data_IF_922759215343
#
_entry.id   IF_922759215343
#
_cell.length_a   1.000
_cell.length_b   1.000
_cell.length_c   1.000
_cell.angle_alpha   90.00
_cell.angle_beta   90.00
_cell.angle_gamma   90.00
#
_symmetry.space_group_name_H-M   'P 1'
#
loop_
_entity.id
_entity.type
_entity.pdbx_description
1 polymer ?
#
# COMPACT_ATOMS: atom_id res chain seq x y z
N UNK A 1 -17.15 -6.24 12.57
CA UNK A 1 -15.42 -6.13 12.04
C UNK A 1 -15.83 -6.24 10.43
N UNK A 2 -15.06 -5.45 9.61
CA UNK A 2 -15.00 -5.32 8.83
C UNK A 2 -14.04 -5.98 7.73
N UNK A 3 -14.46 -7.29 7.06
CA UNK A 3 -13.86 -8.32 6.70
C UNK A 3 -12.74 -7.59 5.71
N UNK A 4 -13.16 -6.43 4.99
CA UNK A 4 -12.10 -6.05 4.04
C UNK A 4 -10.78 -5.20 4.97
N UNK A 5 -11.33 -5.06 6.08
CA UNK A 5 -9.82 -3.98 6.50
C UNK A 5 -9.24 -5.25 7.32
N UNK A 6 -9.45 -6.39 7.55
CA UNK A 6 -8.80 -7.05 8.19
C UNK A 6 -7.64 -8.00 7.24
N UNK A 7 -8.10 -8.34 5.84
CA UNK A 7 -7.86 -8.70 4.75
C UNK A 7 -6.93 -7.52 4.53
N UNK A 8 -6.86 -6.36 4.56
CA UNK A 8 -6.14 -5.65 4.49
C UNK A 8 -4.86 -5.22 4.81
N UNK A 9 -5.12 -5.33 6.43
CA UNK A 9 -4.17 -5.18 7.32
C UNK A 9 -3.43 -6.81 7.36
N UNK A 10 -4.12 -7.49 7.01
CA UNK A 10 -3.16 -9.26 6.59
C UNK A 10 -1.79 -8.24 5.31
N UNK A 11 -2.81 -8.64 4.01
CA UNK A 11 -2.10 -7.92 2.85
C UNK A 11 -0.79 -6.87 3.47
N UNK A 12 -1.17 -5.96 3.91
CA UNK A 12 0.46 -5.14 4.37
C UNK A 12 0.96 -5.94 5.64
N UNK A 13 0.62 -6.96 5.89
CA UNK A 13 1.67 -7.39 7.30
C UNK A 13 2.67 -8.46 6.48
N UNK A 14 2.19 -9.14 5.92
CA UNK A 14 2.74 -10.01 4.76
C UNK A 14 3.58 -9.31 4.11
N UNK A 15 3.18 -8.78 2.87
CA UNK A 15 3.89 -7.75 2.40
C UNK A 15 5.06 -7.27 2.98
N UNK A 16 4.81 -6.41 4.07
CA UNK A 16 6.23 -5.53 4.90
C UNK A 16 6.83 -6.56 5.55
N UNK A 17 6.78 -7.89 6.17
CA UNK A 17 7.34 -8.89 6.40
C UNK A 17 8.45 -9.69 5.66
N UNK A 18 7.73 -9.74 4.28
CA UNK A 18 8.40 -10.14 3.12
C UNK A 18 9.37 -9.56 2.56
N UNK A 19 9.12 -8.37 2.56
CA UNK A 19 9.72 -6.93 2.37
C UNK A 19 11.43 -6.79 2.77
N UNK A 20 11.36 -6.42 3.96
CA UNK A 20 12.02 -6.66 5.23
C UNK A 20 13.07 -8.11 5.30
N UNK A 21 12.63 -9.35 4.76
CA UNK A 21 12.93 -10.27 4.62
C UNK A 21 14.28 -10.61 3.46
N UNK A 22 13.56 -10.17 2.32
CA UNK A 22 14.58 -9.29 1.30
C UNK A 22 15.03 -8.69 1.58
N UNK A 23 15.09 -7.62 2.26
CA UNK A 23 15.83 -6.17 2.70
C UNK A 23 17.19 -7.07 3.34
N UNK A 24 16.95 -7.91 4.42
CA UNK A 24 17.63 -8.32 5.82
C UNK A 24 18.71 -9.31 5.05
N UNK A 25 18.03 -10.76 3.88
CA UNK A 25 18.79 -11.00 2.80
C UNK A 25 19.83 -10.74 2.36
N UNK A 26 19.55 -9.19 1.99
CA UNK A 26 20.44 -8.33 1.14
C UNK A 26 21.52 -7.96 1.84
N UNK A 27 20.98 -6.99 2.98
CA UNK A 27 22.22 -6.72 3.42
C UNK A 27 22.92 -7.68 4.39
N UNK A 28 22.95 -8.91 4.98
CA UNK A 28 23.52 -9.64 5.79
C UNK A 28 24.11 -10.75 5.58
N UNK A 29 23.31 -11.36 4.51
CA UNK A 29 23.76 -12.29 3.63
C UNK A 29 24.69 -12.49 2.03
N UNK A 30 23.56 -11.92 1.11
CA UNK A 30 24.30 -12.23 -0.02
C UNK A 30 23.13 -11.10 -0.93
N UNK A 31 23.74 -9.47 -1.70
CA UNK A 31 22.96 -9.24 -2.91
C UNK A 31 21.83 -9.47 -3.65
N UNK A 32 21.98 -10.85 -3.96
CA UNK A 32 21.18 -10.90 -4.96
C UNK A 32 20.57 -12.84 -4.42
N UNK A 33 19.27 -12.98 -5.15
CA UNK A 33 18.71 -14.31 -4.98
C UNK A 33 18.06 -14.85 -6.42
N UNK A 34 18.55 -15.84 -7.18
CA UNK A 34 18.85 -16.32 -8.43
C UNK A 34 18.88 -14.89 -9.14
N UNK A 35 19.85 -14.52 -9.27
CA UNK A 35 20.46 -13.36 -10.32
C UNK A 35 19.55 -12.08 -10.11
N UNK A 36 18.88 -11.76 -9.32
CA UNK A 36 17.61 -10.64 -8.94
C UNK A 36 18.53 -9.79 -7.77
N UNK A 37 18.61 -8.79 -7.91
CA UNK A 37 19.02 -8.15 -6.68
C UNK A 37 17.70 -8.02 -5.61
N UNK A 38 18.16 -8.48 -4.38
CA UNK A 38 17.21 -8.13 -3.03
C UNK A 38 16.21 -7.27 -3.30
N UNK A 39 17.26 -5.87 -3.21
CA UNK A 39 16.53 -4.79 -3.16
C UNK A 39 15.12 -4.52 -4.07
N UNK A 40 15.69 -4.57 -5.38
CA UNK A 40 14.66 -4.95 -6.53
C UNK A 40 13.06 -5.97 -5.55
N UNK A 41 13.90 -7.70 -5.20
CA UNK A 41 12.43 -8.32 -4.84
C UNK A 41 11.54 -7.85 -3.98
N UNK A 42 12.41 -7.07 -2.45
CA UNK A 42 12.04 -5.74 -1.60
C UNK A 42 10.78 -5.04 -2.11
N UNK A 43 11.31 -4.20 -3.06
CA UNK A 43 10.26 -3.31 -3.86
C UNK A 43 9.58 -4.19 -4.60
N UNK A 44 9.38 -5.36 -5.35
CA UNK A 44 8.52 -5.62 -5.94
C UNK A 44 7.20 -6.36 -4.91
N UNK A 45 7.72 -7.33 -3.75
CA UNK A 45 6.80 -7.29 -2.60
C UNK A 45 5.51 -6.10 -2.34
N UNK A 46 6.32 -5.29 -1.99
CA UNK A 46 5.61 -3.95 -1.89
C UNK A 46 4.61 -3.73 -3.01
N UNK A 47 4.95 -3.59 -3.74
CA UNK A 47 4.35 -3.32 -5.07
C UNK A 47 3.33 -4.47 -5.61
N UNK A 48 3.45 -5.88 -5.48
CA UNK A 48 2.94 -6.42 -5.03
C UNK A 48 1.72 -6.24 -3.91
N UNK A 49 2.03 -5.97 -3.08
CA UNK A 49 0.91 -5.60 -2.10
C UNK A 49 -0.24 -4.51 -2.20
N UNK A 50 0.58 -3.82 -3.06
CA UNK A 50 -0.42 -2.29 -3.00
C UNK A 50 -1.11 -3.18 -4.71
N UNK A 51 -0.67 -4.01 -5.52
CA UNK A 51 -1.46 -4.40 -6.21
C UNK A 51 -2.75 -5.12 -5.78
N UNK A 52 -2.57 -6.61 -4.45
CA UNK A 52 -3.51 -6.98 -4.13
C UNK A 52 -4.80 -6.42 -3.09
N UNK A 53 -4.24 -4.66 -2.16
CA UNK A 53 -5.04 -3.96 -1.87
C UNK A 53 -5.94 -3.67 -3.37
N UNK A 54 -5.65 -3.37 -4.02
CA UNK A 54 -6.30 -2.48 -5.57
C UNK A 54 -7.21 -3.15 -5.99
N UNK A 55 -6.81 -4.91 -6.29
CA UNK A 55 -7.95 -5.88 -6.19
C UNK A 55 -8.75 -5.79 -5.11
N UNK A 56 -8.61 -5.92 -3.70
CA UNK A 56 -9.31 -6.14 -2.99
C UNK A 56 -10.39 -5.22 -2.77
N UNK A 57 -9.96 -3.85 -2.87
CA UNK A 57 -10.89 -3.04 -2.70
C UNK A 57 -11.56 -2.69 -3.84
N UNK A 58 -11.49 -3.39 -5.09
CA UNK A 58 -12.02 -2.91 -6.28
C UNK A 58 -12.88 -4.20 -6.20
N UNK A 59 -12.90 -5.09 -5.86
CA UNK A 59 -13.85 -6.42 -5.64
C UNK A 59 -15.03 -6.07 -4.78
N UNK A 60 -14.63 -5.00 -3.62
CA UNK A 60 -15.68 -4.52 -2.67
C UNK A 60 -16.01 -3.44 -2.89
N UNK A 61 -15.78 -3.09 -4.47
CA UNK A 61 -16.76 -1.50 -5.05
C UNK A 61 -16.40 -0.29 -4.94
N UNK A 62 -14.98 -0.61 -3.85
CA UNK A 62 -14.15 0.99 -3.43
C UNK A 62 -13.12 1.27 -4.55
N UNK A 63 -14.09 1.81 -5.61
CA UNK A 63 -13.17 1.97 -7.05
C UNK A 63 -11.81 3.23 -7.10
N UNK A 64 -12.22 4.35 -6.22
CA UNK A 64 -11.55 5.27 -5.48
C UNK A 64 -10.24 4.58 -4.89
N UNK A 65 -10.13 3.84 -4.06
CA UNK A 65 -9.12 3.61 -3.14
C UNK A 65 -8.58 1.99 -4.10
N UNK A 66 -9.45 1.81 -5.11
CA UNK A 66 -8.70 0.40 -6.05
C UNK A 66 -7.58 1.02 -6.76
N UNK A 67 -7.81 2.52 -7.14
CA UNK A 67 -7.19 3.34 -8.43
C UNK A 67 -5.85 3.61 -7.57
N UNK A 68 -6.40 4.31 -6.22
CA UNK A 68 -5.24 4.97 -5.14
C UNK A 68 -3.74 3.28 -5.60
N UNK A 69 -4.28 2.68 -4.73
CA UNK A 69 -3.60 1.45 -4.61
C UNK A 69 -2.77 1.23 -5.89
N UNK A 70 -3.90 0.75 -6.70
CA UNK A 70 -3.14 0.60 -8.24
C UNK A 70 -2.05 1.76 -8.59
N UNK A 71 -2.11 2.67 -8.58
CA UNK A 71 -1.01 4.24 -9.09
C UNK A 71 -0.09 3.97 -7.89
N UNK A 72 -0.38 3.65 -6.69
CA UNK A 72 1.04 3.40 -6.12
C UNK A 72 2.01 2.14 -6.40
N UNK A 73 0.97 1.11 -6.44
CA UNK A 73 1.65 0.10 -7.81
C UNK A 73 2.51 0.88 -8.51
N UNK A 74 1.95 0.69 -9.43
CA UNK A 74 2.44 1.32 -10.50
C UNK A 74 3.71 2.53 -10.48
N UNK A 75 3.56 3.84 -9.69
CA UNK A 75 4.53 4.36 -9.17
C UNK A 75 5.76 3.71 -8.38
N UNK A 76 5.77 2.61 -7.46
CA UNK A 76 6.39 1.94 -6.65
C UNK A 76 7.14 0.93 -7.92
N UNK A 77 6.90 0.54 -8.71
CA UNK A 77 7.35 -0.31 -10.03
C UNK A 77 8.18 0.82 -11.15
N UNK A 78 7.37 1.85 -11.43
CA UNK A 78 8.60 2.65 -12.40
C UNK A 78 9.59 3.46 -11.44
N UNK A 79 9.41 3.72 -10.36
CA UNK A 79 10.67 3.94 -9.58
C UNK A 79 11.77 2.53 -9.45
N UNK A 80 11.18 1.78 -9.30
CA UNK A 80 12.03 0.47 -9.05
C UNK A 80 12.84 0.54 -10.65
N UNK A 81 12.34 0.42 -11.32
CA UNK A 81 12.75 0.15 -12.71
C UNK A 81 13.00 1.45 -13.63
N UNK A 82 13.71 2.49 -12.75
CA UNK A 82 13.89 3.72 -13.42
C UNK A 82 15.30 4.04 -14.27
N UNK A 83 15.29 4.17 -15.24
CA UNK A 83 16.32 4.48 -15.81
C UNK A 83 16.94 5.62 -16.20
N UNK A 84 16.14 6.60 -15.91
CA UNK A 84 16.73 7.98 -15.08
C UNK A 84 15.94 8.66 -13.78
N UNK A 85 17.00 9.74 -14.04
CA UNK A 85 16.27 10.82 -12.60
C UNK A 85 15.01 11.21 -12.61
N UNK A 86 14.23 11.68 -13.42
CA UNK A 86 13.09 12.15 -13.87
C UNK A 86 12.04 10.75 -13.79
N UNK A 87 12.60 10.18 -14.41
CA UNK A 87 11.74 8.41 -14.20
C UNK A 87 11.61 7.93 -12.56
N UNK A 88 12.36 8.56 -12.36
CA UNK A 88 12.09 7.90 -10.61
C UNK A 88 11.85 8.98 -9.67
N UNK A 89 11.92 10.14 -10.28
CA UNK A 89 10.98 11.49 -9.56
C UNK A 89 9.38 11.28 -9.74
N UNK A 90 9.01 10.69 -10.69
CA UNK A 90 7.60 10.50 -10.93
C UNK A 90 7.07 9.46 -10.50
N UNK A 91 7.72 8.31 -10.54
CA UNK A 91 7.33 6.94 -9.86
C UNK A 91 7.28 7.11 -8.24
N UNK A 92 8.44 7.94 -7.79
CA UNK A 92 7.67 8.69 -6.43
C UNK A 92 6.92 9.84 -6.13
N UNK A 93 6.42 10.69 -7.11
CA UNK A 93 5.56 11.69 -6.95
C UNK A 93 4.13 10.60 -6.97
N UNK A 94 3.61 9.58 -7.63
CA UNK A 94 3.08 9.00 -8.28
C UNK A 94 2.42 8.12 -6.47
N UNK A 95 3.37 7.52 -6.24
CA UNK A 95 3.64 7.17 -4.58
C UNK A 95 2.97 7.63 -3.89
N UNK A 96 3.85 8.90 -3.41
CA UNK A 96 3.30 10.32 -2.73
C UNK A 96 2.09 10.64 -2.54
N UNK A 97 1.79 11.06 -3.76
CA UNK A 97 0.32 11.39 -3.91
C UNK A 97 -1.15 10.38 -3.70
N UNK A 98 -0.68 9.08 -4.03
CA UNK A 98 -1.72 7.60 -4.14
C UNK A 98 -1.36 7.34 -2.25
N UNK A 99 -0.79 7.73 -1.86
CA UNK A 99 -0.48 7.58 -0.28
C UNK A 99 -0.88 7.97 0.56
N UNK A 100 -0.81 9.94 -0.08
CA UNK A 100 -1.51 10.81 0.78
C UNK A 100 -3.14 10.75 0.69
N UNK A 101 -3.52 10.79 -0.78
CA UNK A 101 -5.21 10.82 -0.72
C UNK A 101 -5.24 9.12 0.25
N UNK A 102 -4.88 8.11 -0.10
CA UNK A 102 -5.25 6.83 0.87
C UNK A 102 -5.09 7.04 2.49
N UNK A 103 -4.34 8.33 3.01
CA UNK A 103 -4.36 8.15 4.20
C UNK A 103 -5.49 9.12 4.30
N UNK A 104 -5.75 10.31 3.49
CA UNK A 104 -6.57 10.99 4.22
C UNK A 104 -8.48 10.55 3.89
N UNK A 105 -8.13 10.06 2.96
CA UNK A 105 -9.72 9.01 3.00
C UNK A 105 -9.99 8.14 3.92
N UNK A 106 -8.75 7.38 4.75
CA UNK A 106 -8.53 6.27 6.01
C UNK A 106 -8.99 7.62 7.31
N UNK A 107 -8.46 8.64 7.40
CA UNK A 107 -8.87 9.81 8.51
C UNK A 107 -10.09 9.89 8.36
N UNK A 108 -10.55 10.54 7.53
CA UNK A 108 -11.59 10.94 7.22
C UNK A 108 -12.97 9.90 7.49
N UNK A 109 -12.85 8.50 7.16
CA UNK A 109 -13.45 7.15 7.18
C UNK A 109 -13.68 7.08 8.53
N UNK A 110 -12.68 7.12 9.37
CA UNK A 110 -12.82 7.38 11.22
C UNK A 110 -13.31 8.30 11.57
N UNK A 111 -12.67 9.01 11.40
CA UNK A 111 -13.88 10.17 11.78
C UNK A 111 -15.07 10.61 11.76
N UNK A 112 -15.57 10.11 10.50
CA UNK A 112 -17.16 9.64 10.23
C UNK A 112 -17.61 8.77 10.47
N UNK A 113 -16.77 7.61 11.43
CA UNK A 113 -17.41 6.45 12.32
C UNK A 113 -17.57 6.87 13.54
N UNK A 114 -16.27 7.48 14.26
CA UNK A 114 -16.93 8.59 15.29
C UNK A 114 -17.87 9.36 15.73
N UNK A 115 -18.16 9.68 14.63
CA UNK A 115 -19.12 11.31 14.65
C UNK A 115 -20.62 10.01 14.98
N UNK A 116 -20.96 9.07 14.22
CA UNK A 116 -21.63 8.53 13.80
C UNK A 116 -22.21 7.78 15.34
N UNK A 117 -20.63 6.80 15.87
CA UNK A 117 -21.44 6.25 17.29
C UNK A 117 -21.31 7.41 18.57
N UNK A 118 -21.07 8.57 18.07
CA UNK A 118 -20.86 9.51 19.35
C UNK A 118 -22.81 10.34 19.14
N UNK A 119 -23.17 10.19 17.59
CA UNK A 119 -24.43 10.24 17.53
C UNK A 119 -25.99 9.17 18.28
N UNK A 120 -25.39 8.11 17.68
CA UNK A 120 -26.02 6.75 18.34
C UNK A 120 -25.98 6.72 19.59
N UNK A 121 -24.68 6.94 20.85
CA UNK A 121 -24.91 6.94 21.88
C UNK A 121 -25.64 7.93 22.58
N UNK A 122 -26.06 8.58 22.43
CA UNK A 122 -26.78 9.76 22.99
C UNK A 122 -28.29 9.19 22.56
N UNK A 123 -29.25 8.86 24.08
CA UNK A 123 -30.54 8.42 24.08
C UNK A 123 -31.29 9.46 24.29
N UNK A 124 -31.02 11.02 24.38
CA UNK A 124 -31.65 12.02 24.80
C UNK A 124 -31.98 13.07 23.73
N UNK A 125 -31.73 13.18 22.02
CA UNK A 125 -32.18 13.56 21.47
C UNK A 125 -33.43 13.06 20.57
#
# INVERSE_FOLDING_TARGET
MDETADAQGTAIGIGTVVALAFFAYGRYLDETIVGVETTTLAMAALAATFVALALLHGAYGRRDLALAHGLAAAGLGLFTFAASGPQALIGLGLLAASGAYIALVTVRTRDAARDAADSAGDPQR
#
